data_IF_148831470156
#
_entry.id   IF_148831470156
#
_cell.length_a   1.000
_cell.length_b   1.000
_cell.length_c   1.000
_cell.angle_alpha   90.00
_cell.angle_beta   90.00
_cell.angle_gamma   90.00
#
_symmetry.space_group_name_H-M   'P 1'
#
loop_
_entity.id
_entity.type
_entity.pdbx_description
1 polymer ?
#
# COMPACT_ATOMS: atom_id res chain seq x y z
N UNK A 1 10.34 -4.82 -4.77
CA UNK A 1 9.20 -3.41 -4.62
C UNK A 1 7.82 -3.72 -3.85
N UNK A 2 7.68 -2.63 -2.74
CA UNK A 2 6.30 -2.92 -1.84
C UNK A 2 6.53 -1.18 -1.71
N UNK A 3 4.92 -1.46 -1.42
CA UNK A 3 3.87 -0.31 -0.90
C UNK A 3 3.26 -0.04 0.53
N UNK A 4 3.27 0.43 1.41
CA UNK A 4 2.99 0.02 2.82
C UNK A 4 1.57 1.14 3.15
N UNK A 5 0.83 1.07 3.23
CA UNK A 5 -0.14 1.89 4.50
C UNK A 5 -0.26 1.38 5.35
N UNK A 6 -0.71 2.79 6.89
CA UNK A 6 -1.09 2.96 7.28
C UNK A 6 -2.42 3.57 7.67
N UNK A 7 -3.66 2.85 8.38
CA UNK A 7 -4.95 2.51 8.56
C UNK A 7 -5.30 3.94 10.11
N UNK A 8 -5.88 4.39 10.38
CA UNK A 8 -5.82 5.22 11.53
C UNK A 8 -7.37 4.62 11.74
N UNK A 9 -7.50 3.68 12.74
CA UNK A 9 -8.38 3.19 13.34
C UNK A 9 -9.17 4.45 14.41
N UNK A 10 -9.90 5.00 13.52
CA UNK A 10 -11.48 5.44 14.29
C UNK A 10 -12.51 4.82 14.37
N UNK A 11 -12.50 4.31 15.94
CA UNK A 11 -13.59 3.61 16.20
C UNK A 11 -15.09 4.17 15.65
N UNK A 12 -15.12 3.22 14.68
CA UNK A 12 -16.59 3.37 13.91
C UNK A 12 -17.42 2.85 15.52
N UNK A 13 -18.11 3.13 16.31
CA UNK A 13 -19.22 3.12 17.15
C UNK A 13 -20.30 2.95 16.20
N UNK A 14 -20.41 1.44 16.61
CA UNK A 14 -22.08 1.25 16.01
C UNK A 14 -22.65 1.16 16.71
N UNK A 15 -23.57 2.62 16.90
CA UNK A 15 -24.67 2.86 18.02
C UNK A 15 -25.85 1.13 17.92
N UNK A 16 -25.51 0.04 18.77
CA UNK A 16 -27.03 -0.42 18.23
C UNK A 16 -27.64 -0.28 19.33
N UNK A 17 -28.86 0.17 18.59
CA UNK A 17 -30.63 0.34 19.17
C UNK A 17 -30.90 -0.96 19.62
N UNK A 18 -30.85 -0.68 20.97
CA UNK A 18 -31.50 -1.64 21.96
C UNK A 18 -32.45 -1.11 22.10
N UNK A 19 -33.52 -2.13 21.64
CA UNK A 19 -34.76 -2.19 21.97
C UNK A 19 -35.32 -2.52 23.34
N UNK A 20 -35.73 -1.86 24.06
CA UNK A 20 -36.15 -2.86 25.07
C UNK A 20 -37.27 -3.23 25.87
N UNK A 21 -37.16 -4.88 25.43
CA UNK A 21 -38.41 -5.74 26.42
C UNK A 21 -38.08 -5.86 27.86
N UNK A 22 -39.06 -5.27 28.66
CA UNK A 22 -39.46 -5.77 30.13
C UNK A 22 -39.52 -7.03 30.16
N UNK A 23 -39.29 -7.73 31.29
CA UNK A 23 -39.74 -8.96 31.62
C UNK A 23 -38.85 -9.20 33.13
N UNK A 24 -39.91 -8.82 34.11
CA UNK A 24 -39.43 -8.79 35.56
C UNK A 24 -38.93 -10.43 36.18
N UNK A 25 -37.82 -10.21 37.38
CA UNK A 25 -38.08 -11.29 38.46
C UNK A 25 -36.80 -11.19 39.12
N UNK A 26 -36.55 -10.55 40.26
CA UNK A 26 -34.90 -10.70 40.54
C UNK A 26 -34.42 -11.71 41.57
N UNK A 27 -33.23 -12.27 41.22
CA UNK A 27 -32.72 -13.08 42.74
C UNK A 27 -31.67 -12.64 43.02
N UNK A 28 -31.90 -12.96 44.42
CA UNK A 28 -30.78 -12.36 45.97
C UNK A 28 -29.67 -12.51 45.70
N UNK A 29 -29.04 -11.45 46.74
CA UNK A 29 -27.71 -11.95 46.94
C UNK A 29 -26.47 -12.57 46.85
N UNK A 30 -25.62 -12.08 46.19
CA UNK A 30 -24.22 -12.40 46.10
C UNK A 30 -23.37 -11.11 46.22
N UNK A 31 -22.60 -10.60 47.61
CA UNK A 31 -21.67 -9.47 47.85
C UNK A 31 -20.81 -9.81 47.05
N UNK A 32 -20.73 -9.45 45.86
CA UNK A 32 -19.59 -9.15 44.76
C UNK A 32 -18.81 -8.21 45.42
N UNK A 33 -17.51 -8.14 46.14
CA UNK A 33 -16.77 -6.90 46.37
C UNK A 33 -16.57 -6.58 45.10
N UNK A 34 -16.95 -5.16 44.87
CA UNK A 34 -16.37 -4.56 44.09
C UNK A 34 -14.84 -3.97 43.96
N UNK A 35 -14.21 -4.91 43.81
CA UNK A 35 -12.39 -4.64 43.59
C UNK A 35 -12.64 -4.30 42.09
N UNK A 36 -12.69 -2.69 42.49
CA UNK A 36 -12.18 -1.64 41.32
C UNK A 36 -10.74 -2.30 40.75
N UNK A 37 -10.61 -3.14 40.21
CA UNK A 37 -9.52 -4.05 39.39
C UNK A 37 -9.43 -2.82 38.70
N UNK A 38 -7.78 -1.38 38.78
CA UNK A 38 -8.18 -0.75 37.53
C UNK A 38 -7.08 -1.07 36.85
N UNK A 39 -7.50 -2.41 35.67
CA UNK A 39 -7.32 -2.65 34.20
C UNK A 39 -7.02 -1.37 33.53
N UNK A 40 -5.47 -0.69 33.91
CA UNK A 40 -5.20 -0.13 32.69
C UNK A 40 -5.68 -0.73 31.34
N UNK A 41 -6.29 -0.18 30.57
CA UNK A 41 -7.00 -0.75 29.37
C UNK A 41 -5.81 0.01 28.92
N UNK A 42 -4.45 -0.56 28.56
CA UNK A 42 -4.04 0.05 27.41
C UNK A 42 -4.63 -0.18 25.92
N UNK A 43 -5.23 0.97 25.61
CA UNK A 43 -5.90 1.19 24.47
C UNK A 43 -5.00 1.31 23.88
N UNK A 44 -4.61 -0.08 23.10
CA UNK A 44 -4.05 -0.39 21.68
C UNK A 44 -4.95 0.51 20.44
N UNK A 45 -4.85 1.43 19.96
CA UNK A 45 -5.38 1.79 18.90
C UNK A 45 -4.78 0.81 17.82
N UNK A 46 -5.78 0.51 17.32
CA UNK A 46 -5.43 -1.08 16.19
C UNK A 46 -4.79 -0.70 14.96
N UNK A 47 -3.70 -0.32 15.30
CA UNK A 47 -2.93 0.12 13.42
C UNK A 47 -3.31 -0.66 12.46
N UNK A 48 -3.45 -0.89 11.39
CA UNK A 48 -3.85 -1.66 10.20
C UNK A 48 -2.69 -1.41 9.67
N UNK A 49 -2.15 -2.71 9.08
CA UNK A 49 -0.91 -2.08 8.30
C UNK A 49 -1.42 -2.96 6.61
N UNK A 50 -1.18 -2.38 5.95
CA UNK A 50 -1.49 -2.99 4.33
C UNK A 50 -0.74 -2.85 3.54
N UNK A 51 0.06 -4.20 3.31
CA UNK A 51 1.39 -4.65 2.46
C UNK A 51 0.75 -4.34 1.19
N UNK A 52 0.98 -3.77 0.16
CA UNK A 52 1.00 -3.51 -1.61
C UNK A 52 1.93 -4.25 -2.17
N UNK A 53 1.79 -5.13 -3.24
CA UNK A 53 3.23 -5.22 -4.42
C UNK A 53 2.75 -3.96 -5.17
N UNK A 54 3.92 -3.76 -5.76
CA UNK A 54 3.75 -2.60 -7.21
C UNK A 54 2.80 -3.49 -8.31
N UNK A 55 2.27 -2.52 -9.13
CA UNK A 55 1.46 -3.50 -10.01
C UNK A 55 2.56 -3.66 -11.18
N UNK A 56 2.73 -4.44 -11.88
CA UNK A 56 3.12 -4.89 -13.19
C UNK A 56 3.42 -3.64 -13.95
N UNK A 57 4.72 -3.64 -14.30
CA UNK A 57 5.95 -2.99 -14.70
C UNK A 57 5.62 -3.50 -16.50
N UNK A 58 6.35 -2.28 -17.16
CA UNK A 58 6.86 -2.19 -18.23
C UNK A 58 7.71 -3.69 -18.98
N UNK A 59 9.31 -4.02 -18.54
CA UNK A 59 9.90 -4.27 -18.29
C UNK A 59 9.44 -6.30 -18.16
N UNK A 60 8.91 -6.34 -17.19
CA UNK A 60 7.83 -7.85 -17.36
C UNK A 60 6.66 -8.01 -18.18
N UNK A 61 5.77 -6.96 -18.89
CA UNK A 61 5.26 -7.43 -19.92
C UNK A 61 5.44 -7.34 -21.18
N UNK A 62 6.36 -5.84 -21.50
CA UNK A 62 6.70 -5.95 -23.09
C UNK A 62 8.37 -5.62 -23.09
N UNK A 63 8.60 -7.01 -23.65
CA UNK A 63 10.16 -7.03 -23.85
C UNK A 63 10.72 -6.30 -24.73
N UNK A 64 11.37 -5.86 -24.78
CA UNK A 64 12.45 -4.61 -25.99
C UNK A 64 11.75 -3.81 -25.45
N UNK A 65 10.69 -3.23 -24.34
CA UNK A 65 9.80 -2.01 -24.84
C UNK A 65 10.70 -0.88 -24.80
N UNK A 66 11.70 -0.24 -24.04
CA UNK A 66 12.52 0.40 -24.14
C UNK A 66 13.41 1.03 -25.54
N UNK A 67 13.68 0.01 -25.89
CA UNK A 67 14.60 0.25 -27.36
C UNK A 67 13.05 0.78 -28.89
N UNK A 68 12.39 0.03 -28.91
CA UNK A 68 11.45 0.42 -29.17
C UNK A 68 10.82 1.69 -29.16
N UNK A 69 10.45 2.24 -27.89
CA UNK A 69 9.62 3.54 -27.48
C UNK A 69 10.88 4.37 -27.44
N UNK A 70 11.90 4.67 -27.36
CA UNK A 70 13.35 5.33 -27.91
C UNK A 70 13.85 5.43 -29.42
N UNK A 71 12.99 4.65 -30.14
CA UNK A 71 13.97 4.26 -31.50
C UNK A 71 14.52 5.87 -32.00
N UNK A 72 13.61 6.65 -32.36
CA UNK A 72 13.58 8.02 -32.76
C UNK A 72 13.49 9.32 -31.90
N UNK A 73 15.08 9.75 -31.60
CA UNK A 73 15.62 10.99 -31.12
C UNK A 73 15.39 11.01 -29.90
N UNK A 74 15.61 9.55 -29.32
CA UNK A 74 15.63 9.62 -27.83
C UNK A 74 13.89 10.28 -26.69
N UNK A 75 13.24 10.05 -27.86
CA UNK A 75 11.94 11.15 -27.46
C UNK A 75 10.97 9.86 -26.98
N UNK A 76 10.35 9.53 -26.05
CA UNK A 76 9.25 8.29 -25.69
C UNK A 76 7.97 8.42 -26.81
N UNK A 77 8.00 7.16 -27.50
CA UNK A 77 7.00 7.13 -28.28
C UNK A 77 5.43 5.68 -27.51
N UNK A 78 4.40 6.02 -27.34
CA UNK A 78 3.56 5.22 -27.47
C UNK A 78 3.49 4.32 -28.44
N UNK A 79 3.79 3.29 -28.38
CA UNK A 79 3.74 2.01 -29.46
C UNK A 79 2.86 0.68 -28.64
N UNK A 80 2.48 0.67 -27.30
CA UNK A 80 1.25 -0.06 -26.62
C UNK A 80 0.70 0.32 -26.33
N UNK A 81 -1.20 0.19 -26.32
CA UNK A 81 -1.87 0.62 -25.08
C UNK A 81 -1.76 -0.13 -23.47
N UNK A 82 -1.00 -0.69 -23.68
CA UNK A 82 -0.94 -0.96 -22.50
C UNK A 82 0.52 0.00 -21.91
N UNK A 83 1.12 0.43 -22.85
CA UNK A 83 2.25 1.20 -22.30
C UNK A 83 2.10 2.77 -21.45
N UNK A 84 2.49 3.54 -20.55
CA UNK A 84 1.98 4.58 -20.05
C UNK A 84 2.08 5.38 -21.31
N UNK A 85 1.24 6.56 -20.94
CA UNK A 85 0.69 7.40 -22.26
C UNK A 85 2.06 8.63 -21.64
N UNK A 86 2.73 8.96 -20.58
CA UNK A 86 3.81 9.91 -20.19
C UNK A 86 4.31 9.00 -19.21
N UNK A 87 5.78 9.18 -19.58
CA UNK A 87 6.98 8.66 -18.70
C UNK A 87 7.74 10.25 -18.11
N UNK A 88 8.71 10.46 -16.57
CA UNK A 88 9.38 11.51 -16.59
C UNK A 88 10.77 11.51 -16.99
N UNK A 89 11.14 12.87 -17.52
CA UNK A 89 12.37 12.67 -17.98
C UNK A 89 13.49 12.40 -16.22
N UNK A 90 14.37 11.84 -17.14
CA UNK A 90 15.58 11.57 -16.37
C UNK A 90 16.48 11.69 -16.27
N UNK A 91 17.81 11.96 -15.22
CA UNK A 91 18.99 12.48 -16.48
C UNK A 91 19.75 11.83 -16.71
N UNK A 92 19.82 10.53 -16.78
CA UNK A 92 20.45 9.03 -17.53
C UNK A 92 19.41 8.64 -18.61
N UNK A 93 18.80 9.62 -19.34
CA UNK A 93 17.34 9.60 -20.34
C UNK A 93 16.57 8.01 -20.44
N UNK A 94 17.00 7.54 -21.27
CA UNK A 94 16.22 5.84 -21.25
C UNK A 94 17.00 4.66 -20.46
N UNK A 95 18.36 4.97 -20.49
CA UNK A 95 19.26 4.12 -19.89
C UNK A 95 18.61 3.78 -18.29
N UNK A 96 18.27 5.10 -17.37
CA UNK A 96 18.11 4.97 -16.03
C UNK A 96 16.38 3.80 -15.92
N UNK A 97 16.09 3.71 -17.08
CA UNK A 97 14.79 3.25 -17.17
C UNK A 97 15.28 1.16 -17.73
N UNK A 98 16.51 0.84 -17.56
CA UNK A 98 16.61 -0.36 -17.79
C UNK A 98 16.27 -1.15 -16.11
N UNK A 99 16.81 -0.27 -15.15
CA UNK A 99 16.89 -0.81 -13.71
C UNK A 99 15.62 0.03 -13.39
N UNK A 100 15.03 0.66 -13.47
CA UNK A 100 13.69 1.22 -13.08
C UNK A 100 12.69 1.55 -14.01
N UNK A 101 11.92 0.47 -14.38
CA UNK A 101 10.98 0.55 -15.26
C UNK A 101 9.26 1.10 -14.98
N UNK A 102 8.93 1.62 -15.92
CA UNK A 102 7.61 2.32 -15.38
C UNK A 102 6.59 1.27 -15.54
N UNK A 103 5.49 1.40 -14.72
CA UNK A 103 4.34 0.80 -14.26
C UNK A 103 3.26 0.67 -15.67
N UNK A 104 2.55 -0.16 -16.14
CA UNK A 104 2.06 -0.15 -17.28
C UNK A 104 0.80 0.50 -17.24
N UNK A 105 -0.06 0.69 -18.21
CA UNK A 105 -1.68 1.48 -17.94
C UNK A 105 -2.51 0.50 -17.21
N UNK A 106 -2.26 -1.09 -17.41
CA UNK A 106 -3.26 -2.36 -16.43
C UNK A 106 -2.28 -2.24 -15.09
N UNK A 107 -1.06 -2.25 -14.89
CA UNK A 107 -1.00 -1.97 -13.64
C UNK A 107 -1.09 -0.65 -13.00
N UNK A 108 -1.42 0.45 -13.71
CA UNK A 108 -2.08 1.93 -12.97
C UNK A 108 -3.53 1.56 -12.41
N UNK A 109 -4.43 0.84 -13.76
CA UNK A 109 -5.37 0.41 -13.63
C UNK A 109 -5.98 -0.33 -11.88
N UNK A 110 -4.90 -1.57 -11.88
CA UNK A 110 -4.95 -2.24 -10.74
C UNK A 110 -4.81 -1.65 -9.60
N UNK A 111 -3.63 -0.92 -9.22
CA UNK A 111 -3.55 0.47 -8.35
C UNK A 111 -4.83 1.07 -7.83
N UNK A 112 -5.78 1.80 -8.62
CA UNK A 112 -6.57 2.29 -8.68
C UNK A 112 -7.82 1.72 -8.04
N UNK A 113 -8.36 0.61 -8.63
CA UNK A 113 -9.02 -0.42 -8.11
C UNK A 113 -9.14 -0.90 -6.75
N UNK A 114 -7.82 -1.75 -6.21
CA UNK A 114 -7.74 -1.52 -4.94
C UNK A 114 -7.41 -0.73 -4.12
N UNK A 115 -7.05 1.24 -4.27
CA UNK A 115 -7.37 2.00 -4.02
C UNK A 115 -8.99 2.37 -3.43
N UNK A 116 -9.72 2.11 -4.45
CA UNK A 116 -11.15 2.21 -4.11
C UNK A 116 -12.37 1.32 -3.41
N UNK A 117 -11.72 -0.48 -3.86
CA UNK A 117 -11.59 -1.30 -2.51
C UNK A 117 -11.23 -0.85 -1.45
N UNK A 118 -9.86 -0.30 -0.82
CA UNK A 118 -9.94 0.13 0.52
C UNK A 118 -10.16 1.34 1.03
N UNK A 119 -10.71 2.02 0.09
CA UNK A 119 -11.66 3.39 0.17
C UNK A 119 -13.07 3.21 1.04
N UNK A 120 -14.06 1.62 0.54
CA UNK A 120 -15.60 1.38 1.30
C UNK A 120 -15.54 0.73 2.51
N UNK A 121 -13.98 0.68 2.63
CA UNK A 121 -13.92 -0.26 4.29
C UNK A 121 -13.22 0.53 5.44
N UNK A 122 -12.02 1.22 4.57
CA UNK A 122 -10.79 2.35 6.03
C UNK A 122 -10.69 3.15 5.12
N UNK A 123 -10.42 4.52 6.20
CA UNK A 123 -9.24 5.60 5.95
C UNK A 123 -8.17 5.48 6.37
N UNK A 124 -7.12 5.39 4.69
CA UNK A 124 -6.02 5.11 4.89
C UNK A 124 -5.50 6.74 5.37
N UNK A 125 -4.56 6.65 6.47
CA UNK A 125 -3.58 7.50 7.06
C UNK A 125 -2.32 8.41 6.87
N UNK A 126 -1.48 7.27 6.42
CA UNK A 126 -0.41 7.49 6.00
C UNK A 126 0.11 5.93 4.24
N UNK A 127 0.61 6.92 4.11
CA UNK A 127 1.28 6.03 2.51
C UNK A 127 3.20 6.12 2.52
N UNK A 128 3.56 4.66 2.58
CA UNK A 128 4.86 4.95 2.01
C UNK A 128 4.83 3.83 1.38
N UNK A 129 6.41 4.38 0.02
CA UNK A 129 6.69 3.59 -0.87
C UNK A 129 8.14 3.06 -1.42
N UNK A 130 8.62 1.77 -1.55
CA UNK A 130 10.09 1.93 -2.19
C UNK A 130 10.55 2.65 -3.54
N UNK A 131 11.49 3.45 -3.47
CA UNK A 131 11.95 4.18 -4.21
C UNK A 131 11.72 3.93 -6.00
N UNK A 132 11.36 2.79 -6.08
CA UNK A 132 11.64 1.99 -7.57
C UNK A 132 10.09 3.20 -8.13
N UNK A 133 10.43 3.05 -9.57
CA UNK A 133 9.33 4.03 -9.99
C UNK A 133 8.09 3.26 -10.06
N UNK A 134 7.78 2.12 -10.31
CA UNK A 134 6.69 1.55 -10.27
C UNK A 134 5.84 1.27 -9.17
N UNK A 135 6.66 1.29 -7.78
CA UNK A 135 6.01 1.75 -6.58
C UNK A 135 5.79 2.78 -6.30
N UNK A 136 6.02 3.70 -6.82
CA UNK A 136 5.53 4.92 -6.47
C UNK A 136 4.33 5.59 -7.06
N UNK A 137 4.44 5.18 -8.69
CA UNK A 137 3.27 5.02 -9.31
C UNK A 137 2.19 4.06 -9.23
N UNK A 138 2.44 2.89 -8.55
CA UNK A 138 1.30 2.13 -7.92
C UNK A 138 0.99 2.90 -6.76
N UNK A 139 1.67 3.66 -5.74
CA UNK A 139 1.18 4.39 -4.27
C UNK A 139 0.35 5.63 -4.86
N UNK A 140 0.48 6.36 -6.53
CA UNK A 140 -0.07 7.52 -6.87
C UNK A 140 -1.31 7.30 -7.73
N UNK A 141 -1.41 6.27 -8.06
CA UNK A 141 -2.18 5.62 -8.84
C UNK A 141 -3.39 5.26 -7.94
N UNK A 142 -3.10 4.45 -6.49
CA UNK A 142 -4.23 4.51 -5.24
C UNK A 142 -4.45 5.01 -4.69
N UNK A 143 -3.20 6.40 -4.18
CA UNK A 143 -3.69 7.44 -3.43
C UNK A 143 -4.67 8.55 -4.31
N UNK A 144 -4.47 8.55 -5.48
CA UNK A 144 -5.24 9.17 -6.39
C UNK A 144 -7.14 8.77 -6.58
N UNK A 145 -7.19 7.58 -6.59
CA UNK A 145 -8.51 6.86 -6.32
C UNK A 145 -9.34 6.33 -5.35
N UNK A 146 -8.48 6.94 -3.83
CA UNK A 146 -8.83 7.01 -2.63
C UNK A 146 -9.77 8.34 -2.62
N UNK A 147 -11.62 8.21 -2.22
CA UNK A 147 -12.17 9.24 -2.24
C UNK A 147 -12.57 9.74 -1.33
N UNK A 148 -11.06 10.36 -0.32
CA UNK A 148 -11.00 10.89 0.93
C UNK A 148 -10.84 12.35 1.04
N UNK A 149 -11.09 13.08 1.98
CA UNK A 149 -11.34 14.70 1.91
C UNK A 149 -10.12 14.74 2.24
N UNK A 150 -8.73 14.33 2.57
CA UNK A 150 -7.57 14.55 2.90
C UNK A 150 -7.01 13.62 2.05
N UNK A 151 -5.93 13.71 0.96
CA UNK A 151 -4.95 13.28 0.20
C UNK A 151 -4.09 12.76 1.10
N UNK A 152 -3.86 12.08 1.10
CA UNK A 152 -2.39 11.24 2.15
C UNK A 152 -1.13 11.46 1.25
N UNK A 153 -0.34 12.15 1.93
CA UNK A 153 0.81 12.45 1.54
C UNK A 153 1.69 10.93 1.10
N UNK A 154 2.62 10.95 -0.08
CA UNK A 154 3.34 9.84 -0.47
C UNK A 154 4.72 9.97 0.17
N UNK A 155 5.29 9.27 0.83
CA UNK A 155 6.61 9.32 1.86
C UNK A 155 7.32 8.42 1.24
N UNK A 156 8.59 8.14 0.27
CA UNK A 156 9.49 7.48 -0.04
C UNK A 156 10.70 6.76 1.20
N UNK A 157 10.31 5.89 1.44
CA UNK A 157 11.33 4.72 2.81
C UNK A 157 12.30 4.23 2.06
N UNK A 158 13.54 4.45 1.54
CA UNK A 158 14.14 3.42 0.95
C UNK A 158 14.53 1.92 1.85
N UNK A 159 14.28 1.65 2.85
CA UNK A 159 14.25 0.10 3.72
C UNK A 159 13.22 -0.79 3.32
N UNK A 160 12.43 0.32 2.23
CA UNK A 160 11.09 -0.38 1.46
C UNK A 160 11.43 -0.99 0.05
N UNK A 161 12.74 -0.96 -0.26
CA UNK A 161 13.46 -1.60 -1.34
C UNK A 161 13.54 -2.83 -1.30
N UNK A 162 13.65 -3.40 -2.68
CA UNK A 162 14.02 -4.99 -2.33
C UNK A 162 15.18 -5.63 -1.79
N UNK A 163 15.27 -6.46 -1.25
CA UNK A 163 17.21 -6.76 -0.70
C UNK A 163 17.78 -7.24 -2.33
N UNK A 164 18.78 -6.23 -1.99
CA UNK A 164 19.78 -6.46 -2.90
C UNK A 164 20.20 -7.98 -2.89
N UNK A 165 20.75 -8.01 -4.11
CA UNK A 165 21.00 -10.01 -4.36
C UNK A 165 22.40 -10.11 -3.33
N UNK A 166 23.30 -8.99 -3.10
CA UNK A 166 24.28 -9.30 -2.53
C UNK A 166 23.72 -9.80 -0.74
N UNK A 167 22.70 -9.62 -0.23
CA UNK A 167 22.15 -9.89 1.02
C UNK A 167 21.88 -11.25 0.94
N UNK A 168 20.98 -11.71 -0.12
CA UNK A 168 20.24 -12.94 -0.12
C UNK A 168 21.57 -14.24 -0.34
N UNK A 169 22.50 -14.10 -0.44
CA UNK A 169 23.82 -14.90 -0.78
C UNK A 169 24.05 -14.86 1.16
N UNK A 170 24.53 -14.34 1.33
CA UNK A 170 25.01 -13.95 2.45
C UNK A 170 23.49 -14.73 3.58
N UNK A 171 22.62 -14.43 3.80
CA UNK A 171 21.17 -14.41 4.53
C UNK A 171 20.88 -16.21 4.38
N UNK A 172 20.97 -16.94 2.80
CA UNK A 172 21.00 -18.19 2.69
C UNK A 172 22.21 -18.67 3.29
N UNK A 173 22.66 -18.48 3.61
CA UNK A 173 24.15 -19.45 4.05
C UNK A 173 24.44 -19.54 5.62
N UNK A 174 23.66 -18.03 6.23
CA UNK A 174 23.39 -18.27 7.57
C UNK A 174 22.51 -18.80 8.13
N UNK A 175 21.50 -18.53 7.32
CA UNK A 175 20.23 -20.03 7.92
C UNK A 175 20.29 -21.56 7.40
N UNK A 176 20.92 -21.74 6.62
CA UNK A 176 21.63 -22.86 6.54
C UNK A 176 22.94 -23.45 7.01
N UNK A 177 23.21 -22.61 8.07
CA UNK A 177 24.14 -23.05 9.09
C UNK A 177 23.58 -22.95 10.97
N UNK A 178 22.44 -23.18 10.87
CA UNK A 178 22.06 -23.17 12.15
C UNK A 178 20.72 -24.55 12.11
#
# INVERSE_FOLDING_TARGET
>A
RWVVFLESCSAMSVEGTNETKRSAIPPRNMLVIKNKMLTNEIRTSDIRIYLVRSGEDCDNIMPAWRNRAFETYQAYRLLDMNQPTWIPQRAGGEDDYASDAPLTNVGALSAQLVGRAITMRTVISEVYTSPSLASIQTAYSLVSSLQQKFVAKIRVEPGLFEPLPLITKVMFLFCLMN
#
